data_IF_970010345673
#
_entry.id   IF_970010345673
#
_cell.length_a   1.000
_cell.length_b   1.000
_cell.length_c   1.000
_cell.angle_alpha   90.00
_cell.angle_beta   90.00
_cell.angle_gamma   90.00
#
_symmetry.space_group_name_H-M   'P 1'
#
loop_
_entity.id
_entity.type
_entity.pdbx_description
1 polymer ?
#
# COMPACT_ATOMS: atom_id res chain seq x y z
N UNK A 1 37.34 26.34 -40.90
CA UNK A 1 37.28 26.90 -39.11
C UNK A 1 36.32 25.91 -39.24
N UNK A 2 36.54 24.90 -38.58
CA UNK A 2 34.64 24.19 -38.05
C UNK A 2 34.74 23.71 -36.77
N UNK A 3 33.89 24.38 -35.94
CA UNK A 3 33.49 24.38 -35.23
C UNK A 3 32.72 23.29 -34.71
N UNK A 4 32.89 21.93 -33.65
CA UNK A 4 32.22 20.92 -33.68
C UNK A 4 31.72 20.96 -32.00
N UNK A 5 30.50 20.85 -32.42
CA UNK A 5 29.79 21.04 -31.36
C UNK A 5 29.66 19.87 -30.21
N UNK A 6 30.48 19.66 -29.29
CA UNK A 6 30.19 18.60 -28.57
C UNK A 6 29.20 19.21 -27.58
N UNK A 7 27.79 18.18 -27.58
CA UNK A 7 26.95 17.95 -26.72
C UNK A 7 27.20 17.57 -25.39
N UNK A 8 27.08 17.94 -24.46
CA UNK A 8 27.69 17.60 -23.34
C UNK A 8 26.02 16.71 -22.94
N UNK A 9 26.11 14.85 -23.10
CA UNK A 9 25.35 14.17 -22.36
C UNK A 9 25.28 14.38 -20.73
N UNK A 10 24.78 15.08 -20.00
CA UNK A 10 24.54 15.25 -18.59
C UNK A 10 24.40 12.97 -18.26
N UNK A 11 25.33 12.87 -18.11
CA UNK A 11 25.31 11.23 -17.51
C UNK A 11 24.83 11.91 -16.03
N UNK A 12 23.25 11.68 -15.30
CA UNK A 12 22.77 12.29 -14.28
C UNK A 12 23.52 10.76 -13.16
N UNK A 13 24.48 10.61 -12.68
CA UNK A 13 25.04 9.53 -11.44
C UNK A 13 23.87 8.97 -11.20
N UNK A 14 24.11 7.45 -11.33
CA UNK A 14 22.73 6.65 -10.51
C UNK A 14 22.71 6.68 -9.20
N UNK A 15 21.82 7.82 -8.86
CA UNK A 15 20.71 7.92 -7.45
C UNK A 15 20.83 6.10 -6.79
N UNK A 16 21.40 5.95 -6.10
CA UNK A 16 21.27 4.38 -5.77
C UNK A 16 19.35 4.70 -5.17
N UNK A 17 19.05 3.32 -5.52
CA UNK A 17 17.58 3.54 -5.17
C UNK A 17 17.50 3.58 -3.45
N UNK A 18 16.60 3.94 -2.75
CA UNK A 18 16.86 3.81 -0.98
C UNK A 18 15.29 3.43 -0.82
N UNK A 19 14.56 2.41 -0.19
CA UNK A 19 13.63 2.04 0.48
C UNK A 19 13.61 2.98 1.59
N UNK A 20 12.54 3.24 1.94
CA UNK A 20 12.34 3.97 3.21
C UNK A 20 11.41 2.79 4.03
N UNK A 21 12.05 2.92 5.90
CA UNK A 21 11.32 1.73 6.89
C UNK A 21 10.01 1.75 6.74
N UNK A 22 8.86 2.24 5.86
CA UNK A 22 7.50 2.19 5.75
C UNK A 22 7.21 2.00 4.50
N UNK A 23 6.72 0.61 4.51
CA UNK A 23 6.17 0.50 3.07
C UNK A 23 4.32 0.15 2.74
N UNK A 24 3.96 1.28 2.60
CA UNK A 24 2.25 0.70 2.83
C UNK A 24 1.83 0.47 1.62
N UNK A 25 1.23 -0.70 0.97
CA UNK A 25 0.09 -1.31 0.47
C UNK A 25 -1.23 -0.54 0.51
N UNK A 26 -0.73 0.16 -0.57
CA UNK A 26 -1.84 0.82 -1.44
C UNK A 26 -2.85 0.38 -2.89
N UNK A 27 -3.89 0.08 -2.68
CA UNK A 27 -5.09 0.00 -3.58
C UNK A 27 -5.18 1.41 -4.50
N UNK A 28 -4.50 1.05 -6.23
CA UNK A 28 -5.01 2.03 -7.22
C UNK A 28 -5.95 2.90 -7.20
N UNK A 29 -6.47 3.42 -5.81
CA UNK A 29 -7.54 4.38 -5.81
C UNK A 29 -7.58 5.39 -5.46
N UNK A 30 -8.64 6.24 -5.33
CA UNK A 30 -8.53 7.99 -6.00
C UNK A 30 -8.52 8.19 -3.93
N UNK A 31 -8.97 7.69 -3.06
CA UNK A 31 -9.03 8.00 -1.36
C UNK A 31 -7.39 7.70 -0.95
N UNK A 32 -6.73 6.68 -1.25
CA UNK A 32 -5.57 6.31 -1.42
C UNK A 32 -4.30 7.31 -1.80
N UNK A 33 -4.23 7.66 -3.22
CA UNK A 33 -3.74 8.31 -3.63
C UNK A 33 -4.00 9.86 -3.37
N UNK A 34 -4.53 10.17 -3.09
CA UNK A 34 -5.20 11.38 -2.49
C UNK A 34 -5.06 11.61 -0.72
N UNK A 35 -4.71 10.82 -0.30
CA UNK A 35 -4.44 10.47 1.04
C UNK A 35 -2.77 10.98 1.14
N UNK A 36 -2.38 10.19 0.60
CA UNK A 36 -0.53 10.04 -0.13
C UNK A 36 -0.23 11.71 -0.31
N UNK A 37 -1.28 12.18 -1.27
CA UNK A 37 -0.63 13.29 -1.71
C UNK A 37 -0.75 14.48 -0.88
N UNK A 38 -1.66 14.12 0.54
CA UNK A 38 -1.89 15.11 1.56
C UNK A 38 -0.93 14.93 2.67
N UNK A 39 -0.36 14.21 2.83
CA UNK A 39 1.16 14.21 3.98
C UNK A 39 1.43 15.13 4.05
N UNK A 40 2.19 15.26 5.41
CA UNK A 40 3.38 16.24 5.82
C UNK A 40 4.47 16.06 4.81
N UNK A 41 5.14 16.73 4.35
CA UNK A 41 6.44 16.07 3.47
C UNK A 41 7.41 15.94 4.03
N UNK A 42 7.30 16.04 5.42
CA UNK A 42 8.15 15.08 6.31
C UNK A 42 7.94 13.85 6.46
N UNK A 43 6.73 13.77 6.66
CA UNK A 43 6.33 12.45 6.96
C UNK A 43 6.41 11.10 5.64
N UNK A 44 6.15 12.11 4.55
CA UNK A 44 6.19 11.52 2.76
C UNK A 44 7.43 10.99 2.78
N UNK A 45 8.39 11.82 3.39
CA UNK A 45 10.24 11.43 2.94
C UNK A 45 10.25 10.23 3.57
N UNK A 46 9.96 9.58 4.50
CA UNK A 46 9.84 8.33 5.02
C UNK A 46 8.81 7.40 4.60
N UNK A 47 8.28 7.05 3.63
CA UNK A 47 7.04 6.51 2.76
C UNK A 47 7.58 6.08 1.79
N UNK A 48 7.39 4.42 1.22
CA UNK A 48 7.98 4.18 -0.36
C UNK A 48 6.54 3.35 -0.14
N UNK A 49 5.55 3.86 -1.12
CA UNK A 49 4.14 3.27 -1.35
C UNK A 49 4.56 2.03 -2.16
N UNK A 50 3.68 1.46 -1.79
CA UNK A 50 3.37 0.07 -2.60
C UNK A 50 2.17 -0.16 -3.50
N UNK A 51 2.30 0.42 -4.48
CA UNK A 51 0.75 0.58 -5.67
C UNK A 51 0.54 -0.62 -5.57
N UNK A 52 -1.10 -1.39 -5.32
CA UNK A 52 -1.68 -2.38 -6.46
C UNK A 52 -2.57 -1.64 -7.48
N UNK A 53 -2.24 -2.07 -8.57
CA UNK A 53 -3.10 -1.93 -9.40
C UNK A 53 -4.19 -2.45 -9.39
N UNK A 54 -5.52 -2.51 -9.61
CA UNK A 54 -6.88 -2.88 -10.09
C UNK A 54 -7.44 -3.06 -11.13
N UNK A 55 -8.40 -3.30 -11.15
CA UNK A 55 -9.46 -3.08 -12.21
C UNK A 55 -10.73 -2.35 -12.04
N UNK A 56 -10.46 -1.09 -12.91
CA UNK A 56 -11.81 -0.27 -12.62
C UNK A 56 -12.91 -0.58 -12.68
N UNK A 57 -14.09 0.63 -11.81
CA UNK A 57 -15.37 -0.09 -12.34
C UNK A 57 -15.67 0.03 -13.79
N UNK A 58 -16.45 -0.73 -14.36
CA UNK A 58 -17.53 -0.04 -15.39
C UNK A 58 -17.61 0.97 -15.20
N UNK A 59 -17.57 2.10 -16.55
CA UNK A 59 -18.54 3.19 -16.29
C UNK A 59 -20.12 2.82 -16.38
N UNK A 60 -20.84 3.28 -15.41
CA UNK A 60 -22.39 2.96 -15.78
C UNK A 60 -23.25 4.18 -16.08
N UNK A 61 -24.53 3.93 -16.57
CA UNK A 61 -25.08 5.23 -16.74
C UNK A 61 -26.12 5.59 -15.59
N UNK A 62 -25.95 6.60 -14.95
CA UNK A 62 -26.12 7.89 -13.79
C UNK A 62 -27.97 7.42 -13.39
N UNK A 63 -28.56 7.33 -14.61
CA UNK A 63 -29.92 6.93 -14.34
C UNK A 63 -30.26 5.60 -14.58
N UNK A 64 -29.70 5.22 -14.74
CA UNK A 64 -29.45 3.37 -15.28
C UNK A 64 -28.52 2.34 -14.38
N UNK A 65 -27.79 2.22 -13.32
CA UNK A 65 -26.99 1.38 -13.46
C UNK A 65 -26.74 0.47 -13.71
N UNK A 66 -27.72 -0.03 -14.61
CA UNK A 66 -27.45 -1.79 -14.95
C UNK A 66 -26.97 -1.61 -16.11
N UNK A 67 -27.42 -0.26 -16.80
CA UNK A 67 -26.69 0.07 -17.96
C UNK A 67 -25.50 0.43 -17.90
N UNK A 68 -24.40 -0.59 -18.74
CA UNK A 68 -22.72 -0.36 -18.88
C UNK A 68 -22.73 0.70 -20.28
N UNK A 69 -22.25 1.48 -20.16
CA UNK A 69 -21.35 2.55 -21.30
C UNK A 69 -20.54 1.97 -21.50
N UNK A 70 -19.50 1.73 -20.59
CA UNK A 70 -17.82 1.36 -20.99
C UNK A 70 -17.34 0.20 -19.83
N UNK A 71 -16.75 -0.73 -20.36
CA UNK A 71 -16.37 -2.00 -19.72
C UNK A 71 -14.96 -1.65 -18.66
N UNK A 72 -14.49 -2.44 -17.85
CA UNK A 72 -13.99 -2.08 -16.55
C UNK A 72 -12.39 -2.39 -18.09
N UNK A 73 -12.33 -2.93 -18.93
CA UNK A 73 -10.71 -3.59 -19.99
C UNK A 73 -10.89 -2.01 -20.85
N UNK A 74 -11.87 -1.34 -21.17
CA UNK A 74 -12.02 0.46 -21.92
C UNK A 74 -11.75 1.37 -20.68
N UNK A 75 -12.34 1.11 -19.31
CA UNK A 75 -11.93 2.56 -18.79
C UNK A 75 -10.23 1.55 -17.99
N UNK A 76 -9.93 0.92 -17.99
CA UNK A 76 -8.72 0.86 -17.76
C UNK A 76 -7.42 1.38 -18.90
N UNK A 77 -7.90 0.82 -19.89
CA UNK A 77 -7.14 1.27 -21.22
C UNK A 77 -6.93 3.08 -21.37
N UNK A 78 -8.01 3.56 -21.49
CA UNK A 78 -8.46 5.25 -21.11
C UNK A 78 -7.66 5.72 -20.21
N UNK A 79 -7.42 5.10 -18.96
CA UNK A 79 -6.75 5.84 -17.74
C UNK A 79 -5.74 6.07 -17.84
N UNK A 80 -5.05 4.61 -18.36
CA UNK A 80 -3.61 4.47 -18.04
C UNK A 80 -2.51 5.07 -18.57
N UNK A 81 -2.74 5.96 -19.41
CA UNK A 81 -1.82 7.05 -19.89
C UNK A 81 -2.14 8.11 -18.62
N UNK A 82 -2.79 8.17 -18.04
CA UNK A 82 -2.74 9.41 -17.09
C UNK A 82 -2.53 8.75 -15.61
N UNK A 83 -2.19 7.39 -15.52
CA UNK A 83 -1.60 7.06 -14.06
C UNK A 83 -0.26 7.29 -13.49
N UNK A 84 0.66 7.81 -14.90
CA UNK A 84 2.14 8.27 -14.05
C UNK A 84 2.11 9.90 -13.39
N UNK A 85 1.06 10.49 -14.50
CA UNK A 85 0.84 12.14 -14.33
C UNK A 85 -0.25 11.93 -12.74
N UNK A 86 -0.88 11.14 -12.06
CA UNK A 86 -1.05 10.93 -11.31
C UNK A 86 -0.34 10.58 -10.25
N UNK A 87 0.34 9.66 -10.18
CA UNK A 87 1.83 9.38 -9.41
C UNK A 87 2.36 10.47 -8.96
N UNK A 88 2.68 11.14 -9.90
CA UNK A 88 3.43 12.07 -9.91
C UNK A 88 2.55 13.33 -8.88
N UNK A 89 1.66 13.07 -8.96
CA UNK A 89 0.98 14.17 -7.95
C UNK A 89 0.90 13.56 -6.45
N UNK A 90 1.05 12.19 -6.44
CA UNK A 90 0.75 11.45 -5.08
C UNK A 90 2.68 11.32 -4.37
N UNK A 91 3.33 11.18 -5.01
CA UNK A 91 4.67 10.80 -5.19
C UNK A 91 5.77 12.04 -5.60
N UNK A 92 6.73 12.47 -4.72
CA UNK A 92 7.29 13.26 -5.10
C UNK A 92 8.17 13.09 -6.43
N UNK A 93 9.24 14.25 -6.78
CA UNK A 93 9.97 13.99 -8.13
C UNK A 93 11.41 13.31 -6.97
N UNK A 94 12.22 12.23 -7.86
CA UNK A 94 13.03 11.20 -7.25
C UNK A 94 12.03 10.51 -6.08
N UNK A 95 11.39 10.31 -6.20
CA UNK A 95 10.93 9.31 -5.05
C UNK A 95 10.85 8.48 -5.45
N UNK A 96 11.24 7.08 -4.67
CA UNK A 96 10.73 5.07 -4.97
C UNK A 96 9.40 4.90 -4.77
N UNK A 97 8.42 4.26 -5.78
CA UNK A 97 7.46 3.20 -5.35
C UNK A 97 7.46 1.78 -5.73
N UNK A 98 6.60 1.09 -5.45
CA UNK A 98 6.75 -0.38 -5.68
C UNK A 98 5.28 -0.64 -6.79
N UNK A 99 4.85 -0.95 -7.66
CA UNK A 99 4.32 -1.25 -8.72
C UNK A 99 3.62 -2.85 -8.73
N UNK A 100 2.63 -3.47 -8.33
CA UNK A 100 2.43 -4.35 -8.57
C UNK A 100 0.85 -4.56 -9.30
N UNK A 101 0.81 -5.57 -10.31
CA UNK A 101 -0.20 -5.80 -11.32
C UNK A 101 -1.22 -7.02 -11.01
N UNK A 102 -1.11 -7.98 -9.99
CA UNK A 102 -1.76 -9.18 -9.87
C UNK A 102 -2.87 -9.29 -9.73
N UNK A 103 -3.13 -7.98 -9.40
CA UNK A 103 -4.97 -7.67 -9.15
C UNK A 103 -5.82 -6.77 -10.50
N UNK A 104 -4.95 -6.83 -11.56
CA UNK A 104 -5.21 -6.72 -13.09
C UNK A 104 -5.52 -8.15 -13.40
N UNK A 105 -6.40 -7.95 -14.59
CA UNK A 105 -6.93 -8.96 -15.16
C UNK A 105 -5.66 -9.61 -15.85
N UNK A 106 -5.83 -11.04 -15.96
CA UNK A 106 -4.81 -11.87 -16.36
C UNK A 106 -3.79 -11.66 -17.58
N UNK A 107 -5.49 -11.04 -18.88
CA UNK A 107 -5.22 -11.51 -20.32
C UNK A 107 -4.80 -9.54 -20.61
N UNK A 108 -4.53 -8.82 -19.69
CA UNK A 108 -4.55 -7.11 -19.53
C UNK A 108 -2.94 -6.82 -18.97
N UNK A 109 -2.75 -7.80 -17.89
CA UNK A 109 -1.88 -7.85 -16.26
C UNK A 109 0.07 -7.19 -16.98
N UNK A 110 0.02 -8.31 -18.30
CA UNK A 110 1.40 -8.05 -18.86
C UNK A 110 1.89 -6.25 -19.79
N UNK A 111 0.95 -6.20 -20.59
CA UNK A 111 0.93 -5.18 -21.36
C UNK A 111 0.94 -3.84 -20.65
N UNK A 112 -0.57 -4.15 -18.89
CA UNK A 112 -0.16 -2.99 -17.99
C UNK A 112 1.08 -2.50 -17.26
N UNK A 113 1.55 -3.93 -16.56
CA UNK A 113 2.78 -3.54 -16.21
C UNK A 113 3.76 -2.66 -16.97
N UNK A 114 3.81 -3.39 -18.40
CA UNK A 114 5.17 -2.77 -19.43
C UNK A 114 4.53 -1.51 -19.70
N UNK A 115 3.71 -1.18 -19.70
CA UNK A 115 3.30 0.56 -20.52
C UNK A 115 3.13 1.11 -18.87
N UNK A 116 2.83 0.65 -18.01
CA UNK A 116 3.22 2.15 -16.40
C UNK A 116 4.89 1.81 -15.83
N UNK A 117 5.55 0.70 -16.51
CA UNK A 117 7.11 0.99 -16.42
C UNK A 117 7.95 1.74 -17.64
N UNK A 118 7.49 1.87 -18.39
CA UNK A 118 7.81 2.33 -20.11
C UNK A 118 7.20 4.02 -19.76
N UNK A 119 6.48 4.29 -19.49
CA UNK A 119 5.73 5.27 -19.44
C UNK A 119 6.55 6.16 -17.80
N UNK A 120 6.42 5.79 -16.72
CA UNK A 120 7.55 6.12 -15.87
C UNK A 120 9.38 6.40 -16.39
N UNK A 121 9.55 5.60 -17.02
CA UNK A 121 10.97 6.19 -17.32
C UNK A 121 11.40 7.09 -18.18
N UNK A 122 9.99 7.32 -19.46
CA UNK A 122 10.17 8.60 -19.86
C UNK A 122 9.66 9.83 -19.31
N UNK A 123 9.28 9.33 -17.87
CA UNK A 123 8.72 10.90 -17.31
C UNK A 123 10.19 11.45 -16.67
N UNK A 124 10.80 10.33 -16.53
CA UNK A 124 12.14 10.62 -15.18
C UNK A 124 11.85 11.00 -13.75
N UNK A 125 10.47 10.35 -13.13
CA UNK A 125 9.83 11.69 -12.39
C UNK A 125 10.24 10.65 -10.81
N UNK A 126 9.54 9.75 -11.01
CA UNK A 126 9.54 8.76 -9.81
C UNK A 126 10.35 7.26 -10.09
N UNK A 127 11.05 7.04 -9.40
CA UNK A 127 11.45 5.45 -9.94
C UNK A 127 10.44 4.09 -9.59
N UNK A 128 10.05 3.55 -10.65
CA UNK A 128 9.23 2.29 -10.18
C UNK A 128 10.03 0.85 -10.00
N UNK A 129 9.96 0.05 -9.06
CA UNK A 129 10.00 -1.06 -8.65
C UNK A 129 8.67 -2.19 -8.94
N UNK A 130 8.77 -2.96 -10.08
CA UNK A 130 8.17 -4.09 -10.14
C UNK A 130 7.96 -4.93 -9.23
N UNK A 131 6.70 -5.00 -8.59
CA UNK A 131 6.33 -6.35 -7.99
C UNK A 131 6.59 -7.81 -8.38
N UNK A 132 6.76 -8.85 -8.53
CA UNK A 132 6.72 -9.76 -8.97
C UNK A 132 6.29 -11.24 -7.98
N UNK A 133 5.65 -12.12 -7.89
CA UNK A 133 5.36 -13.09 -7.58
C UNK A 133 6.19 -14.27 -7.93
N UNK A 134 6.17 -14.94 -7.10
CA UNK A 134 7.09 -16.36 -7.41
C UNK A 134 6.65 -17.58 -6.34
N UNK A 135 5.65 -17.75 -7.06
CA UNK A 135 4.64 -19.18 -6.80
C UNK A 135 4.80 -19.86 -7.34
N UNK A 136 5.64 -21.58 -7.47
CA UNK A 136 5.96 -22.29 -9.15
C UNK A 136 4.95 -22.78 -9.33
N UNK A 137 4.10 -23.44 -8.24
CA UNK A 137 2.91 -24.25 -8.30
C UNK A 137 2.01 -24.17 -8.72
N UNK A 138 1.43 -22.49 -8.80
CA UNK A 138 -0.18 -22.20 -9.52
C UNK A 138 0.53 -20.89 -10.41
N UNK A 139 2.02 -20.61 -10.59
CA UNK A 139 1.85 -19.98 -12.12
C UNK A 139 1.08 -20.20 -13.28
N UNK A 140 -0.16 -18.98 -13.86
CA UNK A 140 -0.33 -19.16 -15.22
C UNK A 140 0.45 -18.61 -16.43
N UNK A 141 -0.17 -18.50 -17.78
CA UNK A 141 0.89 -18.31 -18.83
C UNK A 141 0.36 -16.78 -18.48
N UNK A 142 -0.15 -15.77 -17.60
CA UNK A 142 -0.21 -14.51 -17.14
C UNK A 142 0.96 -13.81 -16.31
N UNK A 143 0.36 -14.98 -15.50
CA UNK A 143 1.65 -14.69 -14.41
C UNK A 143 3.15 -14.85 -14.90
N UNK A 144 3.65 -15.58 -15.83
CA UNK A 144 4.76 -15.74 -16.59
C UNK A 144 4.77 -14.63 -17.48
N UNK A 145 4.31 -14.41 -18.04
CA UNK A 145 4.26 -13.05 -19.05
C UNK A 145 4.32 -11.84 -18.17
N UNK A 146 3.86 -11.84 -17.09
CA UNK A 146 3.85 -10.89 -15.99
C UNK A 146 5.66 -10.56 -15.27
N UNK A 147 5.98 -11.49 -15.22
CA UNK A 147 7.21 -12.18 -14.15
C UNK A 147 8.14 -11.34 -15.36
N UNK A 148 8.36 -11.92 -16.42
CA UNK A 148 9.24 -11.88 -17.71
C UNK A 148 9.33 -10.50 -17.87
N UNK A 149 8.42 -9.29 -17.85
CA UNK A 149 7.99 -7.75 -18.35
C UNK A 149 9.15 -7.51 -17.06
N UNK A 150 8.59 -7.43 -15.75
CA UNK A 150 9.64 -7.22 -14.73
C UNK A 150 10.80 -7.52 -14.09
N UNK A 151 11.30 -8.60 -14.98
CA UNK A 151 12.42 -9.25 -14.90
C UNK A 151 13.54 -8.44 -15.85
N UNK A 152 13.00 -8.41 -17.31
CA UNK A 152 13.33 -7.48 -18.10
C UNK A 152 13.60 -5.96 -17.82
N UNK A 153 12.74 -5.25 -17.23
CA UNK A 153 12.94 -3.99 -16.61
C UNK A 153 13.53 -4.14 -15.56
N UNK A 154 14.15 -5.15 -14.38
CA UNK A 154 14.93 -4.80 -13.51
C UNK A 154 16.43 -4.89 -14.04
N UNK A 155 16.50 -6.01 -15.27
CA UNK A 155 17.93 -6.05 -15.72
C UNK A 155 18.30 -4.72 -16.73
N UNK A 156 17.46 -3.97 -17.11
CA UNK A 156 17.80 -2.82 -18.18
C UNK A 156 17.22 -1.48 -17.68
N UNK A 157 16.95 -1.45 -16.33
CA UNK A 157 16.31 0.20 -15.86
C UNK A 157 17.48 0.45 -14.43
N UNK A 158 17.80 -0.43 -13.83
CA UNK A 158 18.70 -0.17 -12.62
C UNK A 158 18.26 -0.34 -11.12
N UNK A 159 16.90 -0.02 -11.81
CA UNK A 159 15.73 0.11 -10.88
C UNK A 159 15.65 -1.10 -9.47
N UNK A 160 15.54 -1.91 -10.48
CA UNK A 160 15.70 -3.05 -9.57
C UNK A 160 14.08 -3.80 -9.57
N UNK A 161 14.10 -5.08 -9.13
CA UNK A 161 12.74 -6.04 -8.91
C UNK A 161 12.39 -5.89 -6.99
N UNK A 162 11.13 -6.05 -7.05
CA UNK A 162 10.74 -6.50 -5.51
C UNK A 162 10.21 -8.14 -5.94
N UNK A 163 10.68 -8.97 -5.28
CA UNK A 163 9.95 -10.49 -4.90
C UNK A 163 9.10 -10.59 -3.99
N UNK A 164 7.75 -10.87 -4.40
CA UNK A 164 6.85 -11.07 -3.45
C UNK A 164 6.30 -12.56 -3.00
N UNK A 165 6.58 -12.70 -1.96
CA UNK A 165 6.80 -14.25 -1.36
C UNK A 165 5.37 -14.03 -0.48
N UNK A 166 3.59 -15.11 -0.89
CA UNK A 166 2.68 -14.81 -0.08
C UNK A 166 3.05 -16.11 0.96
N UNK A 167 2.24 -15.97 1.71
CA UNK A 167 2.16 -17.04 3.21
C UNK A 167 2.04 -18.39 2.79
N UNK A 168 0.91 -18.21 1.78
CA UNK A 168 1.40 -19.77 1.12
C UNK A 168 2.80 -20.58 1.14
N UNK A 169 3.64 -20.04 0.09
CA UNK A 169 4.84 -19.60 -0.17
C UNK A 169 5.71 -20.13 1.01
N UNK A 170 5.52 -19.16 1.97
CA UNK A 170 5.99 -19.39 3.04
C UNK A 170 6.46 -20.68 4.01
N UNK A 171 5.24 -21.57 3.87
CA UNK A 171 5.31 -22.74 4.69
C UNK A 171 5.98 -23.87 3.38
N UNK A 172 6.45 -23.62 2.56
CA UNK A 172 7.37 -24.20 1.86
C UNK A 172 8.84 -24.80 1.70
N UNK A 173 8.81 -26.06 2.07
CA UNK A 173 10.37 -26.45 2.73
C UNK A 173 11.26 -26.41 1.89
N UNK A 174 10.99 -25.94 0.53
CA UNK A 174 11.93 -25.75 -0.69
C UNK A 174 11.95 -24.23 -1.22
N UNK A 175 10.99 -23.34 -0.34
CA UNK A 175 11.30 -21.93 -0.38
C UNK A 175 12.58 -21.55 -0.86
N UNK A 176 13.75 -21.78 -0.42
CA UNK A 176 15.04 -21.68 -0.19
C UNK A 176 15.52 -21.62 -1.91
N UNK A 177 15.50 -23.13 -2.39
CA UNK A 177 16.02 -23.72 -3.40
C UNK A 177 14.79 -22.64 -4.88
N UNK A 178 13.69 -22.59 -4.94
CA UNK A 178 12.60 -21.64 -5.49
C UNK A 178 13.37 -20.15 -5.92
N UNK A 179 13.53 -19.49 -4.26
CA UNK A 179 14.07 -17.84 -4.57
C UNK A 179 15.47 -17.87 -5.24
N UNK A 180 16.40 -18.86 -4.73
CA UNK A 180 17.86 -19.28 -5.22
C UNK A 180 17.95 -19.20 -6.57
N UNK A 181 17.31 -20.50 -7.01
CA UNK A 181 16.98 -20.75 -8.55
C UNK A 181 16.14 -19.86 -9.29
N UNK A 182 15.63 -19.28 -8.66
CA UNK A 182 14.61 -17.93 -9.15
C UNK A 182 15.73 -16.41 -9.66
N UNK A 183 16.49 -16.35 -8.79
CA UNK A 183 17.58 -15.44 -8.90
C UNK A 183 18.56 -15.44 -9.89
N UNK A 184 19.23 -16.54 -10.02
CA UNK A 184 20.28 -17.60 -10.44
C UNK A 184 19.99 -17.11 -12.00
N UNK A 185 18.77 -18.02 -12.23
CA UNK A 185 17.96 -17.94 -13.78
C UNK A 185 18.39 -16.62 -14.37
N UNK A 186 17.17 -15.53 -13.58
CA UNK A 186 17.37 -14.35 -14.45
C UNK A 186 18.40 -13.44 -13.85
N UNK A 187 19.35 -14.23 -13.13
CA UNK A 187 20.65 -12.99 -12.73
C UNK A 187 20.73 -11.97 -12.48
N UNK A 188 19.86 -11.88 -11.62
CA UNK A 188 19.55 -10.97 -10.68
C UNK A 188 20.45 -10.19 -9.90
N UNK A 189 21.00 -9.16 -9.45
CA UNK A 189 21.74 -8.49 -8.34
C UNK A 189 20.69 -8.54 -7.23
N UNK A 190 20.84 -9.59 -6.13
CA UNK A 190 20.46 -9.55 -5.31
C UNK A 190 20.28 -7.86 -3.96
N UNK A 191 21.50 -7.34 -4.23
CA UNK A 191 22.08 -6.05 -4.34
C UNK A 191 20.66 -4.91 -4.47
N UNK A 192 20.37 -5.14 -5.70
CA UNK A 192 19.51 -4.27 -5.70
C UNK A 192 18.05 -5.03 -6.23
N UNK A 193 17.45 -6.29 -5.14
CA UNK A 193 16.69 -6.86 -5.19
C UNK A 193 15.63 -6.68 -3.87
N UNK A 194 14.35 -6.35 -3.76
CA UNK A 194 14.22 -6.24 -2.23
C UNK A 194 13.34 -8.21 -2.43
N UNK A 195 12.63 -8.02 -1.11
CA UNK A 195 11.99 -9.47 -0.81
C UNK A 195 11.26 -8.83 0.24
N UNK A 196 9.81 -8.74 0.12
CA UNK A 196 8.78 -8.60 0.27
C UNK A 196 7.63 -10.01 0.95
N UNK A 197 7.51 -10.39 2.37
CA UNK A 197 7.04 -11.42 2.73
C UNK A 197 5.89 -10.79 3.30
N UNK A 198 4.39 -11.57 2.63
CA UNK A 198 2.97 -10.83 2.08
C UNK A 198 2.61 -12.13 3.50
N UNK A 199 2.37 -11.86 4.40
CA UNK A 199 1.20 -12.70 5.23
C UNK A 199 0.00 -12.86 4.96
N UNK A 200 -0.29 -11.61 4.38
CA UNK A 200 -2.27 -10.94 4.24
C UNK A 200 -2.97 -10.82 5.06
N UNK A 201 -3.65 -11.70 5.67
CA UNK A 201 -4.32 -11.55 6.67
C UNK A 201 -3.80 -11.62 8.44
N UNK A 202 -3.50 -10.94 9.03
CA UNK A 202 -3.45 -11.31 10.65
C UNK A 202 -4.50 -11.52 11.95
N UNK A 203 -4.68 -12.11 12.27
CA UNK A 203 -5.56 -11.81 14.09
C UNK A 203 -4.45 -12.61 14.89
N UNK A 204 -5.51 -12.43 15.90
CA UNK A 204 -4.91 -12.67 17.10
C UNK A 204 -3.91 -14.25 17.42
N UNK A 205 -4.55 -15.40 16.52
CA UNK A 205 -3.57 -16.91 16.80
C UNK A 205 -2.02 -16.68 15.93
N UNK A 206 -1.68 -15.44 15.17
CA UNK A 206 0.07 -15.27 14.47
C UNK A 206 0.47 -15.25 15.21
N UNK A 207 1.91 -16.17 15.85
CA UNK A 207 2.65 -15.70 16.48
C UNK A 207 4.23 -15.86 15.69
N UNK A 208 4.78 -14.28 16.17
CA UNK A 208 5.61 -13.83 16.11
C UNK A 208 7.07 -14.71 16.03
N UNK A 209 7.06 -15.45 16.76
CA UNK A 209 8.13 -16.92 16.97
C UNK A 209 8.64 -17.65 15.37
N UNK A 210 7.17 -18.12 14.84
CA UNK A 210 6.52 -18.80 13.83
C UNK A 210 7.16 -17.93 12.44
N UNK A 211 6.48 -16.61 12.18
CA UNK A 211 6.97 -15.52 11.31
C UNK A 211 8.71 -15.11 11.80
N UNK A 212 9.28 -15.20 12.51
CA UNK A 212 10.53 -14.95 12.68
C UNK A 212 11.44 -16.46 12.22
N UNK A 213 11.01 -17.69 12.59
CA UNK A 213 11.43 -18.62 12.05
C UNK A 213 11.56 -18.96 10.45
N UNK A 214 10.30 -18.31 9.70
CA UNK A 214 10.41 -18.05 8.03
C UNK A 214 10.89 -17.51 7.79
N UNK A 215 11.60 -16.35 8.20
CA UNK A 215 12.20 -15.16 7.84
C UNK A 215 13.62 -15.32 7.83
N UNK A 216 14.21 -16.34 9.37
CA UNK A 216 15.64 -17.03 8.80
C UNK A 216 15.89 -17.69 7.77
N UNK A 217 14.91 -18.76 7.17
CA UNK A 217 14.71 -19.48 6.48
C UNK A 217 15.20 -19.02 5.13
N UNK A 218 15.35 -17.88 4.92
CA UNK A 218 15.51 -17.33 3.42
C UNK A 218 17.17 -16.87 3.21
N UNK A 219 16.90 -17.44 1.86
CA UNK A 219 18.40 -17.89 1.42
C UNK A 219 19.03 -15.95 1.66
N UNK A 220 20.49 -15.75 2.10
CA UNK A 220 21.09 -14.60 1.92
C UNK A 220 20.49 -13.49 2.61
N UNK A 221 19.75 -13.63 3.40
CA UNK A 221 18.44 -12.61 4.02
C UNK A 221 19.78 -11.41 4.10
N UNK A 222 20.77 -11.14 4.80
CA UNK A 222 21.75 -10.21 5.04
C UNK A 222 22.28 -9.10 3.67
N UNK A 223 21.61 -10.15 1.93
CA UNK A 223 22.77 -9.47 0.90
C UNK A 223 21.46 -8.90 0.45
N UNK A 224 20.02 -8.94 0.55
CA UNK A 224 18.75 -8.23 0.11
C UNK A 224 19.07 -6.68 -0.08
N UNK A 225 18.27 -5.85 -1.22
CA UNK A 225 17.86 -4.55 -0.77
C UNK A 225 17.45 -3.95 0.20
N UNK A 226 16.77 -4.78 0.51
CA UNK A 226 15.44 -4.60 1.87
C UNK A 226 14.46 -5.87 1.46
N UNK A 227 14.40 -5.94 2.92
CA UNK A 227 13.21 -7.15 3.11
C UNK A 227 12.11 -6.62 4.17
N UNK A 228 11.08 -6.90 3.57
CA UNK A 228 9.78 -6.08 4.34
C UNK A 228 8.93 -7.00 4.74
N UNK A 229 8.14 -6.63 5.68
CA UNK A 229 7.17 -7.68 6.55
C UNK A 229 5.94 -6.89 6.08
N UNK A 230 4.69 -7.65 5.26
CA UNK A 230 3.55 -6.77 4.96
C UNK A 230 2.50 -7.78 5.98
N UNK A 231 1.71 -7.42 6.45
CA UNK A 231 0.08 -8.13 7.06
C UNK A 231 -0.89 -7.05 7.01
N UNK A 232 -1.97 -7.36 7.30
CA UNK A 232 -3.25 -6.64 7.61
C UNK A 232 -4.18 -7.14 8.24
N UNK A 233 -4.16 -6.21 9.40
CA UNK A 233 -5.64 -7.04 10.31
C UNK A 233 -6.70 -6.30 10.56
N UNK A 234 -6.78 -5.42 9.43
CA UNK A 234 -8.52 -4.97 9.28
C UNK A 234 -9.48 -5.61 9.00
N UNK A 235 -10.47 -6.12 9.39
CA UNK A 235 -11.58 -6.68 8.90
C UNK A 235 -12.36 -6.14 7.50
N UNK A 236 -12.42 -7.68 7.00
CA UNK A 236 -13.22 -8.09 5.48
C UNK A 236 -14.07 -6.58 5.57
N UNK A 237 -15.40 -6.57 6.62
CA UNK A 237 -15.89 -5.74 6.50
C UNK A 237 -16.36 -5.14 7.91
N UNK A 238 -17.21 -3.90 7.74
CA UNK A 238 -18.13 -3.40 9.01
C UNK A 238 -19.63 -4.51 9.63
N UNK A 239 -19.56 -5.47 8.57
CA UNK A 239 -20.78 -5.80 9.27
C UNK A 239 -21.23 -6.50 10.43
N UNK A 240 -20.24 -6.88 11.11
CA UNK A 240 -20.11 -7.54 12.76
C UNK A 240 -20.23 -6.83 13.72
N UNK A 241 -20.37 -5.69 13.28
CA UNK A 241 -20.05 -4.65 14.53
C UNK A 241 -21.58 -3.91 14.86
N UNK A 242 -22.50 -3.67 15.92
CA UNK A 242 -23.34 -2.98 15.86
C UNK A 242 -23.48 -1.56 15.36
N UNK A 243 -24.69 -1.45 14.87
CA UNK A 243 -25.02 0.21 13.50
C UNK A 243 -25.04 1.50 15.22
N UNK A 244 -24.69 2.35 14.98
CA UNK A 244 -24.58 3.17 15.72
C UNK A 244 -23.17 3.21 16.96
N UNK A 245 -22.98 2.04 16.64
CA UNK A 245 -21.78 1.80 17.59
C UNK A 245 -20.01 2.26 17.70
N UNK A 246 -19.38 2.09 18.65
CA UNK A 246 -17.79 2.45 18.62
C UNK A 246 -17.07 1.21 18.82
N UNK A 247 -16.16 1.00 18.22
CA UNK A 247 -15.54 -0.59 17.99
C UNK A 247 -14.05 0.18 18.14
N UNK A 248 -13.28 -0.97 18.70
CA UNK A 248 -11.82 -1.50 19.05
C UNK A 248 -11.53 -2.46 17.80
N UNK A 249 -10.56 -2.26 16.99
CA UNK A 249 -10.25 -3.34 16.54
C UNK A 249 -8.57 -3.36 16.18
N UNK A 250 -7.93 -4.42 17.15
CA UNK A 250 -6.05 -4.66 17.60
C UNK A 250 -5.98 -4.69 16.20
N UNK A 251 -4.53 -4.14 15.74
CA UNK A 251 -3.46 -3.52 14.85
C UNK A 251 -2.36 -5.02 15.09
N UNK A 252 -3.53 -6.12 14.87
CA UNK A 252 -2.70 -7.49 15.02
C UNK A 252 -1.00 -7.45 14.09
N UNK A 253 -1.02 -6.74 12.97
CA UNK A 253 -0.32 -6.61 12.55
C UNK A 253 1.18 -5.58 12.72
N UNK A 254 0.58 -4.28 13.39
CA UNK A 254 1.67 -3.85 14.24
C UNK A 254 2.48 -4.40 15.70
N UNK A 255 1.12 -5.01 16.00
CA UNK A 255 1.89 -6.21 17.41
C UNK A 255 2.89 -7.06 16.87
N UNK A 256 2.47 -8.01 15.68
CA UNK A 256 3.85 -9.31 15.45
C UNK A 256 5.16 -8.57 15.06
N UNK A 257 5.01 -7.09 14.00
CA UNK A 257 6.52 -6.51 13.52
C UNK A 257 6.88 -5.92 14.95
N UNK A 258 6.10 -5.33 15.84
CA UNK A 258 6.96 -5.09 16.95
C UNK A 258 7.96 -6.16 18.30
N UNK A 259 6.43 -7.03 17.79
CA UNK A 259 6.92 -8.39 18.63
C UNK A 259 8.77 -9.01 18.18
N UNK A 260 8.73 -9.00 16.46
CA UNK A 260 9.56 -9.54 16.05
C UNK A 260 11.25 -8.32 15.99
N UNK A 261 11.20 -6.86 16.46
CA UNK A 261 12.09 -6.39 16.96
C UNK A 261 12.81 -6.27 18.04
N UNK A 262 12.24 -7.38 18.86
CA UNK A 262 12.68 -7.65 20.35
C UNK A 262 13.28 -8.94 20.45
N UNK A 263 12.94 -9.64 18.93
CA UNK A 263 13.27 -10.95 18.70
C UNK A 263 15.12 -11.23 18.54
N UNK A 264 16.05 -11.49 19.47
CA UNK A 264 17.39 -11.79 19.09
C UNK A 264 17.79 -12.90 18.31
N UNK A 265 16.73 -14.08 17.72
CA UNK A 265 17.03 -14.59 16.77
C UNK A 265 17.00 -14.25 15.15
N UNK A 266 16.56 -12.80 15.09
CA UNK A 266 16.73 -12.36 13.62
C UNK A 266 17.81 -12.13 13.28
N UNK A 267 18.40 -12.16 12.18
CA UNK A 267 19.68 -11.89 11.89
C UNK A 267 19.69 -10.79 10.69
N UNK A 268 18.19 -10.56 10.29
CA UNK A 268 18.27 -8.89 9.62
C UNK A 268 16.76 -8.52 10.22
N UNK A 269 16.26 -7.24 10.55
CA UNK A 269 14.87 -7.11 10.80
C UNK A 269 14.26 -6.48 9.58
N UNK A 270 13.02 -6.84 9.40
CA UNK A 270 12.20 -6.24 8.34
C UNK A 270 11.45 -5.26 8.44
N UNK A 271 11.61 -4.40 7.32
CA UNK A 271 11.11 -3.23 7.15
C UNK A 271 9.04 -3.37 7.26
N UNK A 272 8.22 -2.62 7.91
CA UNK A 272 7.14 -2.28 8.56
C UNK A 272 6.19 -2.12 6.93
N UNK A 273 5.61 -3.12 6.39
CA UNK A 273 4.60 -2.96 5.51
C UNK A 273 3.22 -3.46 6.09
N UNK A 274 2.05 -2.78 5.46
CA UNK A 274 0.62 -2.95 6.17
C UNK A 274 -0.53 -2.32 5.04
N UNK A 275 -1.35 -2.80 4.88
CA UNK A 275 -2.18 -2.64 4.20
C UNK A 275 -3.54 -1.11 4.78
N UNK A 276 -2.89 -0.57 5.60
CA UNK A 276 -3.14 0.72 5.86
C UNK A 276 -4.79 0.26 7.54
N UNK A 277 -5.72 1.22 6.11
CA UNK A 277 -6.85 0.58 6.98
C UNK A 277 -7.75 -0.14 6.58
N UNK A 278 -7.25 -0.65 5.72
CA UNK A 278 -7.94 -2.02 4.65
C UNK A 278 -7.32 -3.43 4.70
N UNK A 279 -8.70 -4.34 4.53
CA UNK A 279 -8.40 -5.71 4.36
C UNK A 279 -7.37 -5.78 3.62
N UNK A 280 -7.15 -7.12 3.68
CA UNK A 280 -5.58 -7.60 2.80
C UNK A 280 -6.42 -8.20 1.58
N UNK A 281 -6.80 -8.79 1.66
CA UNK A 281 -7.90 -9.30 0.39
C UNK A 281 -8.75 -8.69 -0.34
N UNK A 282 -8.36 -8.34 -1.96
CA UNK A 282 -9.38 -7.24 -2.21
C UNK A 282 -10.24 -8.44 -3.56
N UNK A 283 -11.61 -8.29 -2.62
CA UNK A 283 -12.93 -8.86 -3.71
C UNK A 283 -13.62 -8.51 -4.46
N UNK A 284 -12.46 -7.46 -5.44
CA UNK A 284 -12.71 -6.93 -6.59
C UNK A 284 -13.69 -5.64 -5.85
N UNK A 285 -14.79 -4.68 -6.85
CA UNK A 285 -15.71 -3.66 -7.00
C UNK A 285 -17.43 -4.70 -6.31
N UNK A 286 -17.69 -3.77 -5.45
CA UNK A 286 -18.85 -4.64 -5.19
C UNK A 286 -19.75 -3.56 -5.66
N UNK A 287 -20.85 -3.59 -6.47
CA UNK A 287 -21.54 -2.80 -7.18
C UNK A 287 -22.49 -2.58 -6.42
N UNK A 288 -23.50 -1.31 -5.94
CA UNK A 288 -24.39 -0.56 -5.45
C UNK A 288 -25.19 -0.83 -3.89
N UNK A 289 -23.90 -1.42 -3.28
CA UNK A 289 -24.10 -1.65 -1.49
C UNK A 289 -24.33 -0.35 -0.68
N UNK A 290 -25.40 -0.23 -0.37
CA UNK A 290 -25.64 0.59 0.44
C UNK A 290 -24.56 0.74 1.57
N UNK A 291 -23.71 1.04 1.17
CA UNK A 291 -22.51 1.28 2.57
C UNK A 291 -23.03 2.15 3.69
N UNK A 292 -22.28 1.80 4.84
CA UNK A 292 -22.76 2.50 6.33
C UNK A 292 -21.72 4.06 6.26
N UNK A 293 -22.25 4.69 6.87
CA UNK A 293 -21.57 5.94 7.48
C UNK A 293 -20.61 5.41 8.13
N UNK A 294 -18.98 5.72 8.09
CA UNK A 294 -18.21 4.70 8.98
C UNK A 294 -17.05 5.33 9.25
N UNK A 295 -16.39 5.73 10.12
CA UNK A 295 -14.95 6.57 10.37
C UNK A 295 -14.38 5.48 10.97
N UNK A 296 -13.08 5.47 10.18
CA UNK A 296 -11.74 4.49 10.98
C UNK A 296 -10.60 5.52 10.95
N UNK A 297 -10.25 4.70 12.78
CA UNK A 297 -9.34 6.48 13.26
C UNK A 297 -8.28 5.57 13.88
N UNK A 298 -6.92 5.74 13.52
CA UNK A 298 -6.13 4.58 13.81
C UNK A 298 -6.03 5.30 15.06
N UNK A 299 -5.20 4.23 16.26
CA UNK A 299 -4.84 4.57 17.16
C UNK A 299 -3.41 3.95 17.75
N UNK A 300 -2.74 4.37 18.34
CA UNK A 300 -1.18 3.48 19.14
C UNK A 300 -1.08 1.88 18.79
N UNK A 301 -2.38 1.10 19.01
CA UNK A 301 -2.26 -0.80 18.89
C UNK A 301 -3.34 -0.72 18.60
N UNK A 302 -4.26 0.16 17.84
CA UNK A 302 -6.06 -0.59 17.27
C UNK A 302 -6.39 0.73 16.24
N UNK A 303 -7.29 0.29 15.95
CA UNK A 303 -8.49 1.26 15.07
C UNK A 303 -9.84 1.31 16.12
N UNK A 304 -9.95 2.52 16.00
CA UNK A 304 -11.38 3.40 16.75
C UNK A 304 -12.28 3.45 15.63
N UNK A 305 -12.69 2.31 15.39
CA UNK A 305 -14.18 1.52 14.71
C UNK A 305 -15.11 2.73 15.18
N UNK A 306 -15.79 4.03 14.33
CA UNK A 306 -16.79 4.15 14.66
C UNK A 306 -18.28 4.04 13.31
N UNK A 307 -18.86 3.26 13.93
CA UNK A 307 -20.17 2.91 12.26
C UNK A 307 -21.56 3.13 12.78
N UNK A 308 -21.88 4.26 11.70
CA UNK A 308 -23.47 4.34 11.47
C UNK A 308 -24.03 3.39 10.50
N UNK A 309 -25.34 4.15 9.98
CA UNK A 309 -26.30 3.09 9.24
C UNK A 309 -26.06 3.30 8.02
N UNK A 310 -26.47 2.49 6.70
CA UNK A 310 -26.54 2.78 5.69
C UNK A 310 -27.09 3.85 5.28
N UNK A 311 -26.23 4.45 4.50
CA UNK A 311 -26.19 6.33 3.68
C UNK A 311 -27.66 6.23 3.12
N UNK A 312 -28.23 5.61 1.90
CA UNK A 312 -29.25 5.11 1.52
C UNK A 312 -30.44 4.89 2.05
N UNK A 313 -30.98 4.79 3.54
CA UNK A 313 -31.50 4.32 4.39
C UNK A 313 -33.10 5.26 4.54
N UNK A 314 -33.92 4.95 3.71
CA UNK A 314 -35.14 5.58 3.86
C UNK A 314 -35.28 7.11 4.63
N UNK A 315 -35.54 6.05 5.64
CA UNK A 315 -35.39 7.14 6.89
C UNK A 315 -34.51 7.35 7.68
N UNK A 316 -33.48 7.35 7.26
CA UNK A 316 -31.74 7.02 8.18
C UNK A 316 -31.69 8.77 7.56
N UNK A 317 -30.32 9.11 8.80
CA UNK A 317 -29.47 10.45 8.60
C UNK A 317 -28.59 10.70 7.41
N UNK A 318 -28.51 9.21 6.37
CA UNK A 318 -27.52 9.47 5.21
C UNK A 318 -26.33 10.33 5.83
N UNK A 319 -26.12 11.05 4.81
CA UNK A 319 -24.37 11.83 4.94
C UNK A 319 -24.13 12.87 6.23
N UNK A 320 -25.08 13.00 6.67
CA UNK A 320 -25.31 13.87 7.98
C UNK A 320 -24.81 13.17 9.20
N UNK A 321 -24.45 12.05 9.35
CA UNK A 321 -24.35 10.95 10.41
C UNK A 321 -22.58 11.76 10.97
N UNK A 322 -22.16 11.88 9.40
CA UNK A 322 -20.29 11.98 9.25
C UNK A 322 -20.10 13.48 10.06
N UNK A 323 -20.55 14.41 10.12
CA UNK A 323 -20.02 15.85 11.12
C UNK A 323 -20.95 14.97 12.47
N UNK A 324 -21.89 14.44 12.60
CA UNK A 324 -22.11 13.36 14.05
C UNK A 324 -20.96 12.98 14.83
N UNK A 325 -20.47 11.66 13.81
CA UNK A 325 -19.22 11.11 13.81
C UNK A 325 -18.39 11.80 14.55
N UNK A 326 -17.75 12.71 13.56
CA UNK A 326 -16.78 13.79 14.00
C UNK A 326 -16.85 14.47 14.75
N UNK A 327 -17.39 14.94 15.36
CA UNK A 327 -18.15 15.42 17.17
C UNK A 327 -17.36 14.61 17.99
N UNK A 328 -18.06 13.43 18.05
CA UNK A 328 -17.86 12.18 18.58
C UNK A 328 -16.37 12.08 19.06
N UNK A 329 -16.05 12.00 18.06
CA UNK A 329 -13.90 11.57 17.69
C UNK A 329 -13.65 12.50 18.09
N UNK A 330 -13.98 13.64 17.84
CA UNK A 330 -13.25 15.01 18.53
C UNK A 330 -12.72 15.26 20.14
N UNK A 331 -14.62 14.97 20.81
CA UNK A 331 -14.17 14.55 21.85
C UNK A 331 -13.79 12.90 22.97
N UNK A 332 -13.03 12.66 22.30
CA UNK A 332 -12.58 11.59 22.53
C UNK A 332 -10.68 11.47 22.88
N UNK A 333 -10.29 11.04 24.22
CA UNK A 333 -8.71 11.05 24.56
C UNK A 333 -7.85 10.71 23.21
N UNK A 334 -7.76 9.27 22.33
CA UNK A 334 -7.69 9.11 21.33
C UNK A 334 -7.02 9.91 19.38
N UNK A 335 -8.20 11.00 20.25
CA UNK A 335 -7.82 11.81 18.95
C UNK A 335 -7.03 12.65 19.15
N UNK A 336 -5.32 12.70 18.38
CA UNK A 336 -4.30 13.26 18.30
C UNK A 336 -4.57 14.64 17.78
N UNK A 337 -5.48 15.53 17.77
CA UNK A 337 -5.92 17.28 17.53
C UNK A 337 -5.64 17.10 16.09
N UNK A 338 -6.28 18.20 16.11
CA UNK A 338 -6.01 18.81 14.49
C UNK A 338 -5.14 18.94 13.59
N UNK A 339 -3.97 19.66 14.64
CA UNK A 339 -2.80 19.22 13.65
C UNK A 339 -1.78 18.39 13.44
N UNK A 340 -2.63 17.46 13.82
CA UNK A 340 -1.78 16.02 13.95
C UNK A 340 -0.91 15.70 12.33
N UNK A 341 -2.43 15.73 11.38
CA UNK A 341 -1.94 15.44 9.95
C UNK A 341 -3.62 15.88 9.74
N UNK A 342 -3.05 15.75 8.13
CA UNK A 342 -4.53 16.66 6.99
C UNK A 342 -5.62 15.65 7.34
N UNK A 343 -5.54 14.76 7.84
CA UNK A 343 -6.29 13.49 7.70
C UNK A 343 -7.17 14.23 9.30
N UNK A 344 -7.05 14.41 10.29
CA UNK A 344 -7.43 15.10 11.92
C UNK A 344 -7.99 16.38 11.39
N UNK A 345 -6.95 17.23 10.35
CA UNK A 345 -8.17 18.62 10.38
C UNK A 345 -8.99 18.63 9.56
N UNK A 346 -9.00 17.32 8.77
CA UNK A 346 -10.63 16.92 7.85
C UNK A 346 -11.52 16.64 9.41
N UNK A 347 -11.17 15.83 10.20
CA UNK A 347 -11.96 15.64 10.96
C UNK A 347 -12.60 16.61 11.77
N UNK A 348 -11.66 17.45 12.51
CA UNK A 348 -11.96 18.93 13.19
C UNK A 348 -12.58 19.72 12.46
N UNK A 349 -12.53 20.30 10.93
CA UNK A 349 -13.20 20.82 10.08
C UNK A 349 -15.25 20.75 10.04
N UNK A 350 -15.08 19.09 9.88
CA UNK A 350 -15.74 18.14 9.78
C UNK A 350 -16.98 18.05 11.49
N UNK A 351 -16.01 18.27 12.21
CA UNK A 351 -17.30 18.05 13.89
C UNK A 351 -17.70 19.56 13.74
N UNK A 352 -16.92 20.93 13.22
CA UNK A 352 -17.34 21.96 13.75
C UNK A 352 -18.79 22.83 12.68
N UNK A 353 -18.42 21.88 11.59
CA UNK A 353 -18.98 22.36 10.18
C UNK A 353 -20.34 21.50 10.00
N UNK A 354 -21.20 21.07 10.21
CA UNK A 354 -22.36 19.90 10.08
C UNK A 354 -22.95 20.85 8.41
N UNK A 355 -22.93 21.66 7.90
CA UNK A 355 -23.00 22.15 6.62
C UNK A 355 -22.42 21.02 5.36
N UNK A 356 -21.03 20.40 6.05
CA UNK A 356 -20.52 20.07 4.69
C UNK A 356 -20.33 18.70 5.51
N UNK A 357 -20.81 17.63 4.80
CA UNK A 357 -21.00 16.07 5.32
C UNK A 357 -19.57 15.53 4.52
N UNK A 358 -19.00 15.58 3.97
CA UNK A 358 -18.23 14.83 2.61
C UNK A 358 -18.81 13.46 2.59
N UNK A 359 -18.18 13.06 1.59
CA UNK A 359 -18.77 11.51 1.36
C UNK A 359 -17.82 9.94 1.66
N UNK A 360 -17.78 8.67 1.56
CA UNK A 360 -17.58 7.57 1.89
C UNK A 360 -16.06 7.63 1.18
N UNK A 361 -15.55 8.51 0.27
CA UNK A 361 -14.51 8.73 -0.30
C UNK A 361 -13.22 9.61 0.27
N UNK A 362 -13.89 11.15 0.43
CA UNK A 362 -13.19 11.73 1.84
C UNK A 362 -12.52 11.44 3.40
N UNK A 363 -13.59 10.27 3.65
CA UNK A 363 -13.63 10.07 4.82
C UNK A 363 -12.85 8.75 4.80
N UNK A 364 -12.45 8.23 4.09
CA UNK A 364 -11.57 6.95 3.77
C UNK A 364 -10.14 7.77 3.27
N UNK A 365 -10.25 8.53 2.52
CA UNK A 365 -8.95 9.52 2.92
C UNK A 365 -8.49 10.01 4.11
N UNK A 366 -8.98 10.61 4.66
CA UNK A 366 -9.36 10.57 5.84
C UNK A 366 -8.10 9.95 7.00
N UNK A 367 -8.99 8.56 7.14
CA UNK A 367 -8.45 7.84 7.64
C UNK A 367 -7.17 7.68 7.41
N UNK A 368 -6.72 7.25 6.05
CA UNK A 368 -5.72 6.87 5.67
C UNK A 368 -4.57 7.71 5.49
N UNK A 369 -4.97 8.97 5.79
CA UNK A 369 -3.82 10.26 5.65
C UNK A 369 -3.37 10.00 7.20
N UNK A 370 -4.31 10.07 8.08
CA UNK A 370 -4.43 10.18 9.45
C UNK A 370 -3.07 8.79 10.02
N UNK A 371 -3.55 7.01 9.23
CA UNK A 371 -2.91 6.14 9.36
C UNK A 371 -1.35 6.44 8.84
N UNK A 372 -1.39 6.54 7.87
CA UNK A 372 0.34 6.64 6.91
C UNK A 372 0.81 7.95 7.76
N UNK A 373 0.03 9.00 8.68
CA UNK A 373 0.75 9.85 9.53
C UNK A 373 1.39 9.32 10.89
N UNK A 374 0.55 8.23 11.66
CA UNK A 374 0.81 7.74 12.66
C UNK A 374 1.71 6.69 12.67
N UNK A 375 1.59 6.22 11.88
CA UNK A 375 2.85 4.96 11.43
C UNK A 375 4.04 5.07 11.44
N UNK A 376 3.89 6.46 10.49
CA UNK A 376 5.76 6.56 10.34
C UNK A 376 5.63 7.36 11.33
N UNK A 377 5.28 8.13 12.47
CA UNK A 377 5.70 8.95 13.64
C UNK A 377 6.51 7.63 14.54
N UNK A 378 5.50 6.53 14.57
CA UNK A 378 5.62 5.56 15.53
C UNK A 378 7.16 4.73 15.21
N UNK A 379 7.26 4.16 13.50
CA UNK A 379 8.59 3.99 13.33
C UNK A 379 9.73 4.76 13.66
N UNK A 380 9.88 6.11 13.54
CA UNK A 380 10.99 7.44 14.06
C UNK A 380 10.71 7.25 15.63
N UNK A 381 9.96 7.40 16.48
CA UNK A 381 10.10 7.24 17.36
C UNK A 381 11.16 6.04 18.04
N UNK A 382 10.39 4.71 17.37
CA UNK A 382 11.03 3.67 17.67
C UNK A 382 12.34 3.37 17.57
N UNK A 383 13.01 3.99 16.19
CA UNK A 383 14.51 4.30 15.69
C UNK A 383 15.36 5.00 16.68
N UNK A 384 15.06 6.23 17.31
CA UNK A 384 15.56 6.52 18.52
C UNK A 384 15.80 6.11 19.80
N UNK A 385 14.95 4.93 19.94
CA UNK A 385 14.72 4.44 21.35
C UNK A 385 16.09 3.32 21.08
N UNK A 386 16.20 2.96 19.81
CA UNK A 386 17.57 2.36 19.57
C UNK A 386 19.00 2.46 19.58
N UNK A 387 19.14 3.96 19.28
CA UNK A 387 20.37 4.54 19.37
C UNK A 387 20.59 4.86 20.64
N UNK A 388 19.62 5.22 21.63
CA UNK A 388 20.36 5.67 22.86
C UNK A 388 20.09 4.60 24.04
N UNK A 389 19.82 3.42 23.48
CA UNK A 389 20.26 2.05 24.11
C UNK A 389 21.51 1.87 23.89
N UNK A 390 22.23 1.85 23.17
CA UNK A 390 24.16 1.42 22.77
C UNK A 390 24.89 2.53 23.32
N UNK A 391 24.48 2.92 24.29
CA UNK A 391 25.65 4.09 24.51
C UNK A 391 26.01 3.70 25.97
#
# INVERSE_FOLDING_TARGET
MFATFLTGSSHKEPTMVVIKNYVPVLRWKKAERDALAKLDPKVRENITPLFELIMPAPKRDKGDYNKILSDSRTVLQINLPSTIEALNKCCPIDSTAFVDVHLIDGELRSATLKQVLDDALESSSTTLIPVTHIIPVLSTDADMATRKVAVDYAVTSDNGLCIRIDRYSLDDENLDQVVTAFVAHNKLDISKTDLLIDLGVIDENDDSNKVAEQLERLPSIDRWRTVILSGGAFPRDLSEFEKHSHNQVTRHDWRIWNELRHNSKLSRFPYYSDYAIQHPIFYGQIAATNTSASVRYADDSQWEVSRGEGLRNKDGAGHQQYPALAQLIVGQKYFKGESFSAGDKYISERAADSSKTGNPTTWLKAGLNHHLTLTTKQLATSDETEETGEQ
#
